data_IF_921363327524
#
_entry.id   IF_921363327524
#
_cell.length_a   1.000
_cell.length_b   1.000
_cell.length_c   1.000
_cell.angle_alpha   90.00
_cell.angle_beta   90.00
_cell.angle_gamma   90.00
#
_symmetry.space_group_name_H-M   'P 1'
#
loop_
_entity.id
_entity.type
_entity.pdbx_description
1 polymer ?
#
# COMPACT_ATOMS: atom_id res chain seq x y z
N UNK A 1 10.38 16.69 -21.70
CA UNK A 1 10.40 16.67 -20.81
C UNK A 1 10.10 16.07 -19.86
N UNK A 2 11.24 15.34 -18.74
CA UNK A 2 10.46 14.54 -17.56
C UNK A 2 11.15 15.01 -16.71
N UNK A 3 10.27 15.32 -15.90
CA UNK A 3 10.91 15.43 -14.17
C UNK A 3 10.19 13.88 -13.45
N UNK A 4 11.12 12.92 -13.35
CA UNK A 4 10.73 12.08 -13.51
C UNK A 4 10.73 11.69 -11.90
N UNK A 5 9.71 12.21 -11.00
CA UNK A 5 9.82 12.32 -9.80
C UNK A 5 8.79 11.53 -8.68
N UNK A 6 7.88 10.62 -9.65
CA UNK A 6 6.02 10.32 -9.29
C UNK A 6 6.83 9.11 -7.92
N UNK A 7 7.82 8.25 -7.68
CA UNK A 7 8.12 8.29 -6.40
C UNK A 7 8.78 8.16 -5.68
N UNK A 8 9.92 8.71 -5.85
CA UNK A 8 11.40 9.29 -5.02
C UNK A 8 11.07 10.48 -3.77
N UNK A 9 10.10 10.98 -3.52
CA UNK A 9 9.95 11.91 -2.69
C UNK A 9 9.25 10.93 -1.56
N UNK A 10 9.89 12.06 -0.62
CA UNK A 10 9.79 11.03 0.88
C UNK A 10 8.94 11.60 1.38
N UNK A 11 8.50 10.48 2.30
CA UNK A 11 6.92 10.43 3.46
C UNK A 11 8.26 9.95 4.96
N UNK A 12 7.19 10.57 5.76
CA UNK A 12 7.88 10.63 7.21
C UNK A 12 6.02 10.44 8.01
N UNK A 13 5.60 9.33 8.42
CA UNK A 13 4.56 9.22 9.38
C UNK A 13 4.67 7.97 10.25
N UNK A 14 4.01 7.89 11.14
CA UNK A 14 3.56 6.80 12.41
C UNK A 14 2.14 6.29 12.19
N UNK A 15 2.32 4.73 12.53
CA UNK A 15 0.75 4.14 11.58
C UNK A 15 0.76 2.70 12.73
N UNK A 16 -0.11 2.61 12.96
CA UNK A 16 -1.15 1.32 13.76
C UNK A 16 -2.44 1.08 13.35
N UNK A 17 -2.87 0.54 12.29
CA UNK A 17 -4.31 -0.03 12.03
C UNK A 17 -4.06 -0.45 10.96
N UNK A 18 -5.22 -1.15 9.69
CA UNK A 18 -5.44 -1.32 8.74
C UNK A 18 -4.90 -0.71 7.31
N UNK A 19 -3.87 -1.79 6.76
CA UNK A 19 -3.40 -1.56 5.70
C UNK A 19 -4.40 -0.61 4.55
N UNK A 20 -5.38 -1.12 4.45
CA UNK A 20 -6.08 -0.33 3.36
C UNK A 20 -6.21 1.27 3.73
N UNK A 21 -6.46 1.49 5.26
CA UNK A 21 -6.66 2.73 5.10
C UNK A 21 -5.22 3.93 5.65
N UNK A 22 -4.33 3.11 5.53
CA UNK A 22 -2.80 3.63 5.37
C UNK A 22 -2.89 3.80 3.59
N UNK A 23 -3.25 2.54 2.98
CA UNK A 23 -2.89 2.43 1.61
C UNK A 23 -3.31 3.84 1.10
N UNK A 24 -5.19 3.94 1.59
CA UNK A 24 -5.87 5.10 0.75
C UNK A 24 -5.49 6.24 0.96
N UNK A 25 -4.78 6.53 2.42
CA UNK A 25 -4.34 7.71 2.92
C UNK A 25 -3.04 8.29 2.08
N UNK A 26 -1.93 7.31 2.10
CA UNK A 26 -0.99 7.57 1.04
C UNK A 26 -1.26 7.76 -0.28
N UNK A 27 -2.42 6.97 -1.19
CA UNK A 27 -2.75 7.27 -2.56
C UNK A 27 -3.39 8.77 -2.83
N UNK A 28 -4.10 9.18 -1.38
CA UNK A 28 -4.72 10.52 -1.45
C UNK A 28 -3.72 11.83 -1.62
N UNK A 29 -2.96 11.21 -0.74
CA UNK A 29 -1.82 12.13 -0.31
C UNK A 29 -0.52 12.53 -2.31
N UNK A 30 -0.60 11.18 -2.62
CA UNK A 30 0.02 11.46 -4.35
C UNK A 30 -0.94 11.58 -5.65
N UNK A 31 -2.55 11.94 -5.19
CA UNK A 31 -3.34 12.03 -6.13
C UNK A 31 -2.95 10.81 -6.79
N UNK A 32 -3.36 9.75 -5.88
CA UNK A 32 -3.56 8.22 -6.94
C UNK A 32 -5.11 8.16 -6.29
N UNK A 33 -5.56 7.79 -7.22
CA UNK A 33 -6.85 6.83 -7.00
C UNK A 33 -6.29 5.28 -5.98
N UNK A 34 -7.13 4.88 -5.47
CA UNK A 34 -7.13 3.62 -4.53
C UNK A 34 -8.36 2.70 -4.57
N UNK A 35 -8.51 1.16 -4.81
CA UNK A 35 -8.90 0.35 -4.97
C UNK A 35 -8.96 -0.52 -4.15
N UNK A 36 -9.37 -1.40 -3.82
CA UNK A 36 -9.36 -3.13 -3.36
C UNK A 36 -10.42 -4.23 -3.80
N UNK A 37 -9.65 -5.36 -3.85
CA UNK A 37 -10.51 -6.56 -4.55
C UNK A 37 -10.44 -7.75 -3.66
N UNK A 38 -11.59 -8.61 -3.99
CA UNK A 38 -11.35 -9.25 -3.05
C UNK A 38 -12.24 -9.71 -1.64
N UNK A 39 -12.51 -10.43 -1.01
CA UNK A 39 -13.00 -10.40 0.40
C UNK A 39 -12.11 -9.43 1.18
N UNK A 40 -12.53 -8.37 2.05
CA UNK A 40 -11.70 -7.34 2.74
C UNK A 40 -11.90 -8.46 3.93
N UNK A 41 -10.45 -8.73 4.53
CA UNK A 41 -10.20 -9.09 5.53
C UNK A 41 -9.30 -7.95 6.18
N UNK A 42 -9.30 -7.80 7.50
CA UNK A 42 -8.18 -6.74 8.21
C UNK A 42 -6.64 -7.54 8.25
N UNK A 43 -6.01 -6.58 7.80
CA UNK A 43 -4.21 -6.57 7.27
C UNK A 43 -3.75 -5.79 8.68
N UNK A 44 -3.38 -5.85 9.81
CA UNK A 44 -2.82 -4.95 10.71
C UNK A 44 -1.40 -4.58 10.47
N UNK A 45 -1.14 -3.46 10.33
CA UNK A 45 0.33 -3.00 10.28
C UNK A 45 0.68 -2.11 10.80
N UNK A 46 1.93 -2.25 11.59
CA UNK A 46 2.87 -0.71 12.07
C UNK A 46 3.95 -0.63 11.87
N UNK A 47 3.98 0.60 11.07
CA UNK A 47 4.63 1.43 10.37
C UNK A 47 5.12 2.18 11.13
N UNK A 48 6.80 2.54 11.39
CA UNK A 48 7.42 4.20 11.62
C UNK A 48 7.97 4.17 10.62
N UNK A 49 7.70 5.26 9.61
CA UNK A 49 8.71 5.67 8.81
C UNK A 49 8.92 7.02 8.80
N UNK A 50 10.22 7.27 8.71
CA UNK A 50 11.05 8.62 8.24
C UNK A 50 11.91 8.65 7.35
N UNK A 51 12.05 9.88 6.14
CA UNK A 51 13.00 10.33 5.24
C UNK A 51 12.71 9.20 4.48
N UNK A 52 11.56 8.61 3.80
CA UNK A 52 11.54 7.65 3.04
C UNK A 52 11.03 7.53 1.78
N UNK A 53 11.55 7.23 1.05
CA UNK A 53 10.95 7.53 -0.31
C UNK A 53 9.33 6.37 -0.64
N UNK A 54 8.49 6.85 -1.43
CA UNK A 54 7.06 6.33 -1.29
C UNK A 54 7.01 4.80 -1.32
N UNK A 55 7.93 4.59 -2.77
CA UNK A 55 7.79 3.10 -3.05
C UNK A 55 8.92 2.46 -2.54
N UNK A 56 9.53 2.64 -1.34
CA UNK A 56 9.94 1.94 -0.13
C UNK A 56 9.22 1.83 1.05
N UNK A 57 7.63 2.68 1.59
CA UNK A 57 7.11 2.64 2.27
C UNK A 57 5.73 1.74 1.80
N UNK A 58 5.24 1.88 0.56
CA UNK A 58 4.97 0.64 -0.24
C UNK A 58 5.59 -0.52 0.20
N UNK A 59 6.54 -0.66 -0.11
CA UNK A 59 7.70 -2.50 -0.09
C UNK A 59 7.24 -2.86 1.24
N UNK A 60 7.15 -2.03 2.56
CA UNK A 60 7.03 -1.97 4.08
C UNK A 60 5.72 -2.56 4.31
N UNK A 61 4.54 -2.23 3.20
CA UNK A 61 2.96 -2.41 3.67
C UNK A 61 2.74 -3.49 2.66
N UNK A 62 3.69 -3.95 1.77
CA UNK A 62 3.65 -5.30 1.49
C UNK A 62 4.08 -6.37 1.70
N UNK A 63 5.35 -6.30 2.46
CA UNK A 63 6.21 -7.24 3.11
C UNK A 63 5.35 -7.76 4.38
N UNK A 64 4.83 -6.58 4.94
CA UNK A 64 3.38 -7.21 6.26
C UNK A 64 2.12 -7.49 5.41
N UNK A 65 1.64 -7.34 4.27
CA UNK A 65 0.66 -7.89 4.03
C UNK A 65 0.64 -9.26 3.09
N UNK A 66 1.64 -9.57 2.69
CA UNK A 66 1.98 -10.57 1.53
C UNK A 66 1.36 -12.03 2.19
N UNK A 67 0.95 -12.44 2.98
CA UNK A 67 0.13 -13.79 3.80
C UNK A 67 -1.16 -13.65 3.28
N UNK A 68 -1.83 -12.42 2.89
CA UNK A 68 -3.03 -12.49 2.35
C UNK A 68 -3.57 -11.75 1.42
N UNK A 69 -2.78 -10.62 1.35
CA UNK A 69 -2.96 -9.72 -0.02
C UNK A 69 -2.00 -9.53 -1.19
N UNK A 70 -1.99 -8.86 -1.87
CA UNK A 70 -1.02 -8.62 -2.87
C UNK A 70 -1.06 -7.08 -3.43
N UNK A 71 0.05 -5.98 -3.25
CA UNK A 71 -0.19 -4.73 -3.52
C UNK A 71 0.16 -4.82 -5.20
N UNK A 72 -0.65 -3.51 -5.80
CA UNK A 72 -0.46 -3.31 -7.03
C UNK A 72 -0.15 -2.15 -7.29
N UNK A 73 0.72 -1.26 -7.59
CA UNK A 73 0.91 -0.08 -8.34
C UNK A 73 0.71 0.10 -9.84
N UNK A 74 -0.47 1.06 -10.45
CA UNK A 74 -0.67 1.23 -12.02
C UNK A 74 -0.21 2.61 -11.96
N UNK A 75 -0.59 3.05 -13.66
CA UNK A 75 -0.48 4.69 -13.70
C UNK A 75 -1.64 5.35 -12.67
N UNK A 76 -1.64 6.06 -12.08
CA UNK A 76 -2.57 6.52 -11.24
C UNK A 76 -3.53 6.05 -10.27
N UNK A 77 -3.17 4.43 -10.33
CA UNK A 77 -3.71 4.14 -9.18
C UNK A 77 -3.02 2.43 -8.48
N UNK A 78 -3.67 2.90 -7.27
CA UNK A 78 -3.02 1.70 -6.01
C UNK A 78 -3.53 0.98 -5.84
N UNK A 79 -3.90 -0.51 -6.00
CA UNK A 79 -4.96 -1.65 -5.83
C UNK A 79 -4.24 -2.76 -4.71
N UNK A 80 -5.13 -2.83 -3.71
CA UNK A 80 -4.45 -3.84 -2.73
C UNK A 80 -5.69 -5.04 -3.21
N UNK A 81 -5.05 -6.63 -3.52
CA UNK A 81 -5.95 -7.68 -4.05
C UNK A 81 -5.73 -8.57 -2.57
N UNK A 82 -7.18 -9.02 -2.16
CA UNK A 82 -6.96 -9.93 -1.35
C UNK A 82 -6.88 -11.40 -1.59
N UNK A 83 -6.17 -11.95 -0.88
CA UNK A 83 -6.06 -13.31 -1.66
C UNK A 83 -7.39 -13.90 -1.00
N UNK A 84 -7.77 -15.34 -2.01
CA UNK A 84 -8.83 -16.37 -2.05
C UNK A 84 -8.08 -17.18 -0.81
N UNK A 85 -8.92 -17.46 0.24
CA UNK A 85 -8.73 -18.31 1.41
C UNK A 85 -8.35 -20.17 0.85
N UNK A 86 -6.93 -19.99 0.86
CA UNK A 86 -7.32 -21.61 0.33
C UNK A 86 -8.12 -22.61 0.35
N UNK A 87 -8.91 -23.23 -0.26
CA UNK A 87 -9.90 -24.20 -0.25
C UNK A 87 -9.15 -25.21 0.53
N UNK A 88 -8.69 -25.77 1.22
CA UNK A 88 -8.62 -26.56 1.84
C UNK A 88 -9.13 -27.72 0.74
N UNK A 89 -8.73 -28.82 -0.13
CA UNK A 89 -9.00 -29.96 -0.92
C UNK A 89 -9.16 -30.92 0.56
#
# INVERSE_FOLDING_TARGET
PPLLTANSELVSFDWEGDAVELLSALARARGLQFSYSGVRLPLPVTLHVRDMTFANALRLVEAQTAWRATLHQYPGLLNISFMQPERKK
#
